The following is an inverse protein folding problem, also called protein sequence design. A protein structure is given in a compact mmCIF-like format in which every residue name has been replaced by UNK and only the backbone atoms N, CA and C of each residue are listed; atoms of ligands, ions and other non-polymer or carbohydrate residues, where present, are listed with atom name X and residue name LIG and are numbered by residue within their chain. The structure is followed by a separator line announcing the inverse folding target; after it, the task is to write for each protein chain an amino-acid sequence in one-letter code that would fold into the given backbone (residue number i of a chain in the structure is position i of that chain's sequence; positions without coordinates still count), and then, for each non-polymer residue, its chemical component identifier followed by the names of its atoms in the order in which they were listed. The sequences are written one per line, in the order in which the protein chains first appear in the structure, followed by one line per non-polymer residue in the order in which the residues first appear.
data_IF_171583184398
#
_entry.id   IF_171583184398
#
_cell.length_a   1.000
_cell.length_b   1.000
_cell.length_c   1.000
_cell.angle_alpha   90.00
_cell.angle_beta   90.00
_cell.angle_gamma   90.00
#
_symmetry.space_group_name_H-M   'P 1'
#
loop_
_entity.id
_entity.type
_entity.pdbx_description
1 polymer ?
#
# COMPACT_ATOMS: atom_id res chain seq x y z
N UNK A 1 10.43 -15.03 0.60
CA UNK A 1 10.25 -15.19 1.46
C UNK A 1 10.34 -14.14 2.59
N UNK A 2 10.33 -13.12 2.44
CA UNK A 2 11.04 -11.90 3.06
C UNK A 2 10.27 -10.83 3.94
N UNK A 3 8.62 -10.37 2.83
CA UNK A 3 7.60 -9.34 3.20
C UNK A 3 6.62 -10.24 4.09
N UNK A 4 6.61 -11.69 4.44
CA UNK A 4 5.29 -12.50 5.14
C UNK A 4 6.11 -12.26 6.94
N UNK A 5 7.67 -12.28 7.11
CA UNK A 5 8.58 -12.80 7.72
C UNK A 5 8.66 -11.23 8.57
N UNK A 6 8.38 -9.93 7.75
CA UNK A 6 8.79 -8.81 8.49
C UNK A 6 7.39 -8.35 9.34
N UNK A 7 5.93 -8.94 8.53
CA UNK A 7 5.16 -8.60 8.83
C UNK A 7 4.36 -9.37 10.14
N UNK A 8 5.32 -10.76 10.26
CA UNK A 8 4.83 -11.27 11.61
C UNK A 8 5.71 -10.77 12.46
N UNK A 9 7.21 -10.19 12.12
CA UNK A 9 7.96 -9.68 13.54
C UNK A 9 6.97 -8.11 14.10
N UNK A 10 6.43 -7.63 13.17
CA UNK A 10 5.75 -5.80 13.50
C UNK A 10 4.77 -6.68 14.98
N UNK A 11 3.83 -7.52 14.13
CA UNK A 11 2.68 -7.98 15.13
C UNK A 11 3.29 -8.32 16.80
N UNK A 12 4.63 -9.42 16.27
CA UNK A 12 4.80 -9.74 17.57
C UNK A 12 5.55 -8.52 18.81
N UNK A 13 6.54 -7.57 18.14
CA UNK A 13 6.64 -7.01 18.77
C UNK A 13 6.00 -5.63 19.62
N UNK A 14 4.63 -5.82 18.46
CA UNK A 14 3.61 -4.41 19.10
C UNK A 14 3.06 -5.21 20.08
N UNK A 15 3.06 -6.66 20.44
CA UNK A 15 2.37 -7.10 21.19
C UNK A 15 2.74 -7.52 22.73
N UNK A 16 4.63 -7.62 22.74
CA UNK A 16 4.92 -7.85 23.46
C UNK A 16 5.26 -6.26 24.10
N UNK A 17 5.35 -5.18 23.58
CA UNK A 17 5.39 -3.75 23.81
C UNK A 17 4.27 -3.43 24.81
N UNK A 18 3.06 -3.84 23.78
CA UNK A 18 1.76 -3.60 24.96
C UNK A 18 1.57 -4.19 25.86
N UNK A 19 1.88 -5.43 26.30
CA UNK A 19 1.86 -6.66 27.18
C UNK A 19 2.80 -5.99 28.36
N UNK A 20 4.42 -5.37 27.79
CA UNK A 20 4.80 -4.98 29.32
C UNK A 20 4.31 -3.26 29.99
N UNK A 21 3.80 -3.21 28.94
CA UNK A 21 3.09 -1.89 29.76
C UNK A 21 1.81 -1.88 30.26
N UNK A 22 1.14 -3.01 29.99
CA UNK A 22 0.12 -3.51 30.67
C UNK A 22 0.54 -4.04 31.87
N UNK A 23 1.40 -4.71 32.31
CA UNK A 23 2.59 -5.23 33.54
C UNK A 23 2.90 -4.15 34.58
N UNK A 24 3.82 -3.33 33.39
CA UNK A 24 3.82 -2.15 34.24
C UNK A 24 2.71 -1.61 34.97
N UNK A 25 1.58 -0.83 34.00
CA UNK A 25 0.43 -0.59 34.57
C UNK A 25 -0.37 -1.11 35.86
N UNK A 26 -0.26 -2.70 35.66
CA UNK A 26 -0.93 -3.55 36.94
C UNK A 26 -0.22 -3.25 37.86
N UNK A 27 1.61 -3.25 37.75
CA UNK A 27 2.32 -3.21 38.84
C UNK A 27 2.73 -4.80 39.06
N UNK A 28 2.37 -5.53 38.25
CA UNK A 28 3.03 -7.08 38.55
C UNK A 28 4.50 -7.00 37.68
N UNK A 29 5.39 -7.24 38.46
CA UNK A 29 6.83 -7.09 38.07
C UNK A 29 7.26 -8.53 38.34
N UNK A 30 6.66 -9.45 37.85
CA UNK A 30 6.98 -11.11 38.33
C UNK A 30 6.51 -12.32 37.49
N UNK A 31 7.46 -13.65 37.02
CA UNK A 31 6.91 -14.52 36.20
C UNK A 31 5.57 -15.07 36.31
N UNK A 32 4.39 -14.87 35.16
CA UNK A 32 3.26 -15.72 35.41
C UNK A 32 3.04 -16.64 35.95
N UNK A 33 2.51 -16.66 37.23
CA UNK A 33 2.27 -18.14 38.06
C UNK A 33 1.75 -18.01 39.61
N UNK A 34 2.19 -17.09 40.22
CA UNK A 34 1.75 -16.65 41.01
C UNK A 34 0.52 -15.68 41.79
N UNK A 35 -0.40 -16.01 42.33
CA UNK A 35 -1.57 -15.57 42.59
C UNK A 35 -1.65 -13.79 43.00
N UNK A 36 -2.51 -12.86 42.90
CA UNK A 36 -2.36 -11.86 42.85
C UNK A 36 -2.31 -11.76 44.12
N UNK A 37 -1.58 -10.73 45.11
CA UNK A 37 -1.57 -10.94 46.61
C UNK A 37 -2.93 -9.79 47.02
N UNK A 38 -3.77 -10.20 48.04
CA UNK A 38 -4.95 -9.12 48.22
C UNK A 38 -4.45 -7.69 48.75
N UNK A 39 -5.05 -6.37 48.02
CA UNK A 39 -4.19 -5.38 48.48
C UNK A 39 -4.13 -5.04 49.74
N UNK A 40 -3.06 -4.34 50.20
CA UNK A 40 -3.28 -4.44 51.80
C UNK A 40 -2.33 -3.44 51.63
N UNK A 41 -2.25 -2.10 52.27
CA UNK A 41 -1.32 -0.62 51.68
C UNK A 41 -0.38 -0.91 52.25
N UNK A 42 0.59 0.10 51.08
CA UNK A 42 2.12 0.29 51.52
C UNK A 42 2.54 1.81 50.44
N UNK A 43 2.22 2.77 50.72
CA UNK A 43 2.53 4.02 49.89
C UNK A 43 4.12 4.10 50.79
N UNK A 44 5.65 3.78 49.75
CA UNK A 44 6.56 4.59 49.01
C UNK A 44 6.53 4.97 47.89
N UNK A 45 7.06 6.39 47.23
CA UNK A 45 7.08 7.51 47.68
C UNK A 45 6.86 8.57 46.80
N UNK A 46 6.65 9.86 47.59
CA UNK A 46 6.14 11.17 46.67
C UNK A 46 7.17 11.79 46.32
N UNK A 47 6.62 12.81 45.05
CA UNK A 47 7.25 14.00 44.83
C UNK A 47 5.84 14.91 44.40
N UNK A 48 5.68 15.86 45.86
CA UNK A 48 4.78 16.96 45.27
C UNK A 48 3.59 17.54 45.17
N UNK A 49 3.08 17.21 46.15
CA UNK A 49 1.50 19.11 46.34
C UNK A 49 0.27 19.29 45.79
N UNK A 50 -0.57 18.81 46.88
CA UNK A 50 -1.71 19.98 46.81
C UNK A 50 -3.02 18.76 46.44
N UNK A 51 -3.57 18.28 47.25
CA UNK A 51 -5.10 18.96 47.14
C UNK A 51 -6.25 18.82 46.69
N UNK A 52 -6.86 17.76 46.21
CA UNK A 52 -7.70 17.50 46.02
C UNK A 52 -7.85 15.87 45.60
N UNK A 53 -8.78 14.75 46.15
CA UNK A 53 -8.20 13.21 45.73
C UNK A 53 -8.50 13.36 44.11
N UNK A 54 -8.51 13.43 43.06
CA UNK A 54 -8.29 13.55 41.64
C UNK A 54 -8.52 11.71 41.58
N UNK A 55 -9.87 11.08 41.28
CA UNK A 55 -10.71 10.02 40.60
C UNK A 55 -10.48 10.06 39.80
N UNK A 56 -9.40 11.12 38.84
CA UNK A 56 -8.73 10.53 37.55
C UNK A 56 -7.78 9.93 37.56
N UNK A 57 -6.71 9.83 38.00
CA UNK A 57 -5.80 8.94 38.29
C UNK A 57 -6.21 7.51 38.04
N UNK A 58 -6.84 6.50 38.83
CA UNK A 58 -7.14 5.02 38.91
C UNK A 58 -8.02 4.92 37.98
N UNK A 59 -8.79 6.35 36.73
CA UNK A 59 -9.79 5.92 36.07
C UNK A 59 -8.55 5.63 34.53
N UNK A 60 -8.01 6.70 34.61
CA UNK A 60 -6.65 6.58 33.80
C UNK A 60 -6.03 5.15 33.03
N UNK A 61 -5.52 4.66 34.82
CA UNK A 61 -5.02 3.19 34.34
C UNK A 61 -5.77 2.28 34.22
N UNK A 62 -7.01 2.70 34.62
CA UNK A 62 -7.93 1.04 34.43
C UNK A 62 -8.06 1.34 33.02
N UNK A 63 -8.75 2.99 32.32
CA UNK A 63 -8.94 2.79 30.86
C UNK A 63 -7.34 2.51 30.03
N UNK A 64 -5.92 2.82 30.40
CA UNK A 64 -4.60 2.40 29.79
C UNK A 64 -4.86 0.80 29.48
N UNK A 65 -4.88 0.21 30.85
CA UNK A 65 -4.82 -1.53 31.23
C UNK A 65 -5.88 -2.07 30.28
N UNK A 66 -6.97 -1.49 30.52
CA UNK A 66 -8.44 -1.95 29.19
C UNK A 66 -7.60 -1.67 27.63
N UNK A 67 -7.42 -0.97 27.70
CA UNK A 67 -6.64 -0.32 25.93
C UNK A 67 -5.88 -1.54 25.36
N UNK A 68 -4.63 -2.14 26.16
CA UNK A 68 -3.44 -2.46 26.26
C UNK A 68 -3.56 -3.67 25.83
N UNK A 69 -5.30 -4.37 26.95
CA UNK A 69 -5.47 -5.75 27.23
C UNK A 69 -6.03 -6.16 25.88
N UNK A 70 -6.79 -5.40 25.13
CA UNK A 70 -7.52 -5.60 24.18
C UNK A 70 -6.51 -5.62 22.45
N UNK A 71 -5.67 -4.91 22.77
CA UNK A 71 -4.82 -4.83 21.62
C UNK A 71 -3.67 -6.24 21.91
N UNK A 72 -3.51 -6.75 23.20
CA UNK A 72 -2.85 -7.79 23.38
C UNK A 72 -3.68 -8.95 22.73
N UNK A 73 -4.71 -8.98 23.25
CA UNK A 73 -6.35 -10.17 22.86
C UNK A 73 -5.94 -9.97 21.39
N UNK A 74 -6.41 -9.10 20.86
CA UNK A 74 -6.32 -8.72 19.35
C UNK A 74 -5.10 -9.22 18.39
N UNK A 75 -4.55 -9.13 18.50
CA UNK A 75 -3.10 -9.27 18.05
C UNK A 75 -2.60 -10.49 18.07
N UNK A 76 -3.11 -11.03 19.35
CA UNK A 76 -2.67 -12.87 19.85
C UNK A 76 -4.10 -13.57 19.12
N UNK A 77 -4.56 -13.12 18.73
CA UNK A 77 -6.07 -13.88 18.35
C UNK A 77 -5.75 -13.75 16.22
N UNK A 78 -5.03 -12.82 15.86
CA UNK A 78 -4.48 -12.68 14.60
C UNK A 78 -3.32 -13.53 14.30
N UNK A 79 -2.72 -13.75 15.18
CA UNK A 79 -0.99 -14.59 15.31
C UNK A 79 -1.97 -16.20 15.14
N UNK A 80 -2.65 -16.31 15.87
CA UNK A 80 -3.37 -17.45 16.17
C UNK A 80 -4.58 -17.76 14.57
N UNK A 81 -5.03 -17.16 13.99
CA UNK A 81 -5.50 -17.30 12.54
C UNK A 81 -4.31 -17.78 11.99
N UNK A 82 -3.41 -16.42 11.72
CA UNK A 82 -2.41 -16.70 10.83
C UNK A 82 -1.89 -18.37 10.89
N UNK A 83 -1.18 -18.71 12.08
CA UNK A 83 -0.77 -20.06 12.62
C UNK A 83 -1.59 -21.15 11.89
N UNK A 84 -2.81 -20.80 11.89
CA UNK A 84 -3.70 -22.03 11.80
C UNK A 84 -3.91 -22.25 10.45
N UNK A 85 -4.14 -21.10 9.76
CA UNK A 85 -4.10 -20.54 8.00
C UNK A 85 -2.68 -21.68 7.45
N UNK A 86 -1.68 -21.40 8.07
CA UNK A 86 -0.49 -21.69 7.69
C UNK A 86 -0.40 -23.30 7.88
N UNK A 87 -1.03 -24.11 8.74
CA UNK A 87 -1.35 -25.56 9.16
C UNK A 87 -1.48 -26.36 7.42
N UNK A 88 -1.87 -25.48 6.58
CA UNK A 88 -2.47 -26.43 5.12
C UNK A 88 -1.70 -26.09 4.17
N UNK A 89 -0.34 -24.98 4.49
CA UNK A 89 0.29 -24.96 2.92
C UNK A 89 1.33 -26.19 3.29
N UNK A 90 1.50 -26.86 2.14
CA UNK A 90 2.49 -27.67 1.81
C UNK A 90 3.56 -26.56 1.66
N UNK A 91 4.99 -26.68 1.98
CA UNK A 91 5.63 -26.05 1.09
C UNK A 91 5.82 -26.43 -0.13
N UNK A 92 5.72 -25.00 -1.19
CA UNK A 92 6.21 -25.93 -2.55
C UNK A 92 7.18 -26.44 -2.78
N UNK A 93 7.19 -27.63 -3.08
CA UNK A 93 8.42 -29.07 -3.69
C UNK A 93 8.84 -28.09 -4.82
N UNK A 94 10.25 -27.72 -4.28
CA UNK A 94 11.20 -27.33 -4.86
C UNK A 94 11.76 -28.88 -5.62
N UNK A 95 11.32 -28.85 -7.71
CA UNK A 95 11.55 -29.28 -8.03
C UNK A 95 12.75 -28.59 -8.81
N UNK A 96 13.79 -28.72 -7.41
CA UNK A 96 15.60 -28.60 -8.30
C UNK A 96 16.17 -29.66 -9.26
N UNK A 97 15.80 -29.57 -10.38
CA UNK A 97 16.36 -30.10 -11.13
C UNK A 97 15.72 -29.68 -12.77
N UNK A 98 16.41 -28.61 -13.29
CA UNK A 98 16.67 -28.29 -14.13
C UNK A 98 17.65 -26.64 -14.01
N UNK A 99 18.91 -27.14 -13.87
CA UNK A 99 19.76 -25.98 -14.03
C UNK A 99 20.03 -25.45 -15.10
N UNK A 100 18.86 -24.57 -15.56
CA UNK A 100 18.90 -23.41 -16.95
C UNK A 100 19.62 -22.16 -15.89
N UNK A 101 20.98 -22.17 -17.06
CA UNK A 101 21.79 -21.17 -16.80
C UNK A 101 21.06 -19.93 -16.10
N UNK A 102 21.89 -19.05 -15.34
CA UNK A 102 21.32 -18.16 -14.83
C UNK A 102 21.11 -16.97 -15.52
N UNK A 103 19.93 -16.33 -15.85
CA UNK A 103 19.46 -15.54 -17.00
C UNK A 103 20.34 -14.35 -16.43
N UNK A 104 21.13 -13.56 -17.10
CA UNK A 104 21.26 -12.14 -16.56
C UNK A 104 20.11 -11.31 -16.51
N UNK A 105 20.02 -10.92 -15.33
CA UNK A 105 19.14 -10.50 -14.72
C UNK A 105 19.23 -9.10 -14.96
N UNK A 106 17.94 -8.56 -16.31
CA UNK A 106 17.86 -7.28 -16.87
C UNK A 106 17.28 -6.25 -15.65
N UNK A 107 17.90 -5.25 -15.60
CA UNK A 107 17.57 -4.15 -14.60
C UNK A 107 16.23 -3.73 -14.99
N UNK A 108 15.06 -3.51 -14.12
CA UNK A 108 14.08 -3.58 -14.40
C UNK A 108 14.01 -1.51 -14.10
N UNK A 109 13.92 -1.17 -15.70
CA UNK A 109 14.23 0.73 -15.40
C UNK A 109 12.84 1.15 -14.08
N UNK A 110 13.18 1.96 -14.07
CA UNK A 110 11.94 2.96 -12.35
C UNK A 110 10.70 2.92 -13.43
N UNK A 111 10.94 3.22 -14.21
CA UNK A 111 9.57 3.75 -15.14
C UNK A 111 10.10 3.50 -16.40
N UNK A 112 8.79 2.95 -17.22
CA UNK A 112 9.04 2.53 -18.83
C UNK A 112 8.20 3.63 -19.51
N UNK A 113 7.37 4.78 -20.77
CA UNK A 113 7.29 5.09 -21.60
C UNK A 113 6.63 3.86 -22.08
N UNK A 114 5.23 3.37 -22.37
CA UNK A 114 4.44 2.48 -22.32
C UNK A 114 3.80 2.76 -23.63
N UNK A 115 3.10 3.99 -23.79
CA UNK A 115 2.95 4.64 -25.07
C UNK A 115 3.52 6.32 -24.65
N UNK A 116 3.04 6.65 -25.79
CA UNK A 116 3.47 8.44 -25.99
C UNK A 116 3.29 9.22 -24.63
N UNK A 117 3.77 9.96 -24.13
CA UNK A 117 3.27 10.83 -22.90
C UNK A 117 3.04 10.20 -21.75
N UNK A 118 2.56 8.26 -21.67
CA UNK A 118 2.46 7.86 -20.37
C UNK A 118 3.38 6.64 -20.08
N UNK A 119 3.65 6.30 -18.61
CA UNK A 119 4.47 6.45 -17.75
C UNK A 119 4.02 5.28 -16.95
N UNK A 120 4.54 4.17 -17.04
CA UNK A 120 4.30 2.80 -15.95
C UNK A 120 5.40 2.98 -14.99
N UNK A 121 5.53 3.34 -13.67
CA UNK A 121 6.62 3.01 -13.24
C UNK A 121 6.39 2.72 -11.07
N UNK A 122 7.47 2.47 -10.58
CA UNK A 122 7.74 2.40 -9.34
C UNK A 122 8.11 3.55 -8.66
N UNK A 123 8.15 3.46 -6.97
CA UNK A 123 8.42 4.68 -6.19
C UNK A 123 9.85 5.60 -6.85
N UNK A 124 10.54 4.65 -7.59
CA UNK A 124 11.62 5.60 -7.87
C UNK A 124 11.67 6.22 -9.29
N UNK A 125 10.42 6.57 -9.60
CA UNK A 125 10.18 7.19 -11.21
C UNK A 125 10.82 9.07 -10.94
N UNK A 126 11.00 9.37 -10.18
CA UNK A 126 11.56 10.58 -9.46
C UNK A 126 13.18 10.51 -10.19
N UNK A 127 13.86 9.88 -10.41
CA UNK A 127 14.94 9.59 -10.91
C UNK A 127 15.20 9.65 -12.40
N UNK A 128 14.17 9.93 -13.23
CA UNK A 128 13.84 10.32 -13.98
C UNK A 128 14.21 11.68 -14.52
N UNK A 129 14.13 12.29 -13.42
CA UNK A 129 14.21 13.92 -13.98
C UNK A 129 13.61 14.80 -14.81
N UNK A 130 11.65 14.23 -14.49
CA UNK A 130 10.48 14.63 -15.72
C UNK A 130 9.93 15.46 -14.98
N UNK A 131 9.14 16.76 -15.63
CA UNK A 131 8.30 17.08 -14.60
C UNK A 131 6.64 16.26 -15.74
N UNK A 132 6.12 16.39 -14.70
CA UNK A 132 4.95 15.49 -14.93
C UNK A 132 3.69 16.25 -14.94
N UNK A 133 2.78 16.34 -16.36
CA UNK A 133 1.83 16.88 -16.24
C UNK A 133 0.50 16.12 -14.99
N UNK A 134 0.96 15.04 -14.91
CA UNK A 134 0.33 14.30 -14.10
C UNK A 134 0.66 13.09 -13.11
N UNK A 135 0.29 13.27 -11.79
CA UNK A 135 1.20 11.52 -11.23
C UNK A 135 -0.07 10.97 -10.89
N UNK A 136 -0.12 9.34 -11.16
CA UNK A 136 -1.26 8.50 -10.11
C UNK A 136 -0.49 7.94 -9.35
N UNK A 137 -0.47 7.95 -7.90
CA UNK A 137 0.18 7.40 -6.86
C UNK A 137 -0.72 6.45 -6.51
N UNK A 138 -0.81 4.75 -6.85
CA UNK A 138 -1.35 3.94 -6.09
C UNK A 138 -0.77 3.10 -4.61
N UNK A 139 -0.21 3.69 -3.80
CA UNK A 139 0.93 3.31 -2.87
C UNK A 139 -0.09 4.01 -1.62
N UNK A 140 -0.08 2.86 -0.37
CA UNK A 140 -0.51 3.29 0.71
C UNK A 140 0.64 3.34 1.85
N UNK A 141 1.47 2.83 1.41
CA UNK A 141 2.81 2.07 1.72
C UNK A 141 3.90 3.21 1.81
N UNK A 142 4.25 4.03 1.28
CA UNK A 142 5.66 4.85 0.73
C UNK A 142 4.98 6.11 0.57
N UNK A 143 6.16 7.26 1.13
CA UNK A 143 5.87 8.50 0.58
C UNK A 143 6.25 8.92 -0.84
N UNK A 144 5.51 10.05 -0.97
CA UNK A 144 5.56 10.44 -2.39
C UNK A 144 6.85 11.33 -2.83
N UNK A 145 7.76 10.92 -4.02
CA UNK A 145 8.34 11.34 -4.52
C UNK A 145 8.53 12.16 -5.63
N UNK A 146 7.75 12.25 -6.24
CA UNK A 146 7.37 12.89 -7.70
C UNK A 146 6.34 14.17 -7.40
N UNK A 147 5.97 14.28 -6.47
CA UNK A 147 4.84 15.81 -5.99
C UNK A 147 5.98 16.72 -6.31
N UNK A 148 7.26 17.01 -5.94
CA UNK A 148 8.44 18.47 -6.69
C UNK A 148 7.55 18.69 -7.73
N UNK A 149 8.10 17.91 -9.20
CA UNK A 149 7.58 18.18 -10.27
C UNK A 149 6.59 17.70 -10.79
N UNK A 150 5.19 17.47 -10.52
CA UNK A 150 4.18 17.27 -10.76
C UNK A 150 3.10 18.09 -10.77
N UNK A 151 2.57 18.67 -12.03
CA UNK A 151 1.74 20.16 -11.97
C UNK A 151 0.42 19.31 -11.58
N UNK A 152 -0.49 18.28 -11.57
CA UNK A 152 -1.79 17.33 -10.97
C UNK A 152 -1.01 16.05 -10.45
N UNK A 153 -1.56 15.85 -9.42
CA UNK A 153 -1.58 15.25 -8.24
C UNK A 153 -2.51 14.27 -8.34
N UNK A 154 -3.10 12.79 -8.10
CA UNK A 154 -4.20 12.38 -7.39
C UNK A 154 -3.26 11.16 -6.57
N UNK A 155 -3.89 10.81 -5.32
CA UNK A 155 -3.17 9.39 -4.47
C UNK A 155 -4.42 8.75 -4.61
N UNK A 156 -4.59 7.47 -5.03
CA UNK A 156 -5.33 6.45 -5.20
C UNK A 156 -4.68 4.94 -3.65
N UNK A 157 -4.80 5.40 -2.69
CA UNK A 157 -3.53 4.55 -1.74
C UNK A 157 -4.61 2.93 -1.85
N UNK A 158 -3.50 1.88 -2.27
CA UNK A 158 -3.59 0.81 -2.78
C UNK A 158 -3.04 0.36 -1.75
N UNK A 159 -3.29 -1.19 -1.31
CA UNK A 159 -2.53 -2.25 -0.37
C UNK A 159 -2.10 -2.88 -1.99
N UNK A 160 -0.48 -3.49 -1.63
CA UNK A 160 0.06 -4.04 -3.22
C UNK A 160 -0.77 -5.57 -3.43
N UNK A 161 -0.83 -5.87 -4.11
CA UNK A 161 -1.81 -6.89 -4.30
C UNK A 161 -3.23 -6.63 -4.63
N UNK A 162 -3.59 -5.37 -4.43
CA UNK A 162 -5.10 -4.85 -3.91
C UNK A 162 -5.43 -4.18 -4.89
N UNK A 163 -6.23 -4.09 -6.58
CA UNK A 163 -6.79 -3.27 -7.28
C UNK A 163 -7.52 -2.10 -6.67
N UNK A 164 -7.21 -0.99 -7.35
CA UNK A 164 -8.40 0.32 -7.04
C UNK A 164 -9.61 -0.36 -7.18
N UNK A 165 -10.91 0.21 -6.79
CA UNK A 165 -12.22 -0.44 -7.67
C UNK A 165 -12.28 0.18 -8.57
N UNK A 166 -13.52 -0.28 -9.07
CA UNK A 166 -14.35 0.28 -10.60
C UNK A 166 -14.16 1.68 -11.18
N UNK A 167 -15.01 2.39 -9.67
CA UNK A 167 -14.97 4.05 -9.38
C UNK A 167 -13.71 4.89 -9.72
N UNK A 168 -12.95 4.22 -8.62
CA UNK A 168 -11.42 4.73 -8.51
C UNK A 168 -10.57 4.39 -9.26
N UNK A 169 -10.89 3.78 -10.81
CA UNK A 169 -9.99 3.07 -11.95
C UNK A 169 -10.69 4.44 -12.55
N UNK A 170 -11.91 4.56 -12.80
CA UNK A 170 -12.35 5.76 -13.29
C UNK A 170 -11.92 7.24 -13.35
N UNK A 171 -12.12 7.30 -11.95
CA UNK A 171 -11.23 8.29 -11.86
C UNK A 171 -10.22 8.71 -11.83
N UNK A 172 -9.32 7.66 -11.87
CA UNK A 172 -7.70 7.69 -12.16
C UNK A 172 -7.89 7.97 -13.67
N UNK A 173 -8.45 7.27 -14.68
CA UNK A 173 -8.60 7.51 -15.55
C UNK A 173 -8.99 9.32 -16.50
N UNK A 174 -9.88 9.66 -16.12
CA UNK A 174 -10.60 10.83 -16.20
C UNK A 174 -9.63 11.27 -16.21
N UNK A 175 -8.90 11.44 -14.67
CA UNK A 175 -7.66 12.59 -14.16
C UNK A 175 -6.51 12.26 -15.14
N UNK A 176 -6.65 11.83 -15.56
CA UNK A 176 -5.22 11.41 -16.73
C UNK A 176 -5.30 12.21 -18.14
N UNK A 177 -6.85 12.08 -18.58
CA UNK A 177 -7.12 12.83 -19.56
C UNK A 177 -7.22 14.25 -19.29
N UNK A 178 -7.86 14.82 -18.16
CA UNK A 178 -7.50 15.95 -17.69
C UNK A 178 -6.14 16.79 -17.36
N UNK A 179 -5.30 15.99 -16.93
CA UNK A 179 -4.08 16.33 -16.84
C UNK A 179 -3.73 16.48 -18.00
N UNK A 180 -3.65 15.94 -19.10
CA UNK A 180 -3.29 16.12 -20.43
C UNK A 180 -3.59 17.37 -21.20
N UNK A 181 -4.97 17.70 -21.09
CA UNK A 181 -5.92 18.98 -21.43
C UNK A 181 -5.29 20.37 -20.54
N UNK A 182 -5.09 19.97 -19.31
CA UNK A 182 -4.41 20.91 -18.45
C UNK A 182 -3.28 21.65 -19.07
N UNK A 183 -2.35 20.59 -19.24
CA UNK A 183 -0.68 20.93 -19.59
C UNK A 183 -0.95 21.14 -20.96
N UNK A 184 -1.68 20.76 -22.09
CA UNK A 184 -1.79 21.32 -23.37
C UNK A 184 -2.13 22.68 -23.26
N UNK A 185 -3.16 23.47 -22.27
CA UNK A 185 -3.52 24.68 -21.66
C UNK A 185 -2.18 25.33 -21.18
N UNK A 186 -1.32 25.00 -19.87
CA UNK A 186 -0.18 25.62 -19.83
C UNK A 186 0.60 25.68 -20.66
N UNK A 187 1.08 24.69 -21.90
CA UNK A 187 1.73 25.02 -22.92
C UNK A 187 1.30 26.13 -23.80
N UNK A 188 0.04 26.73 -24.40
CA UNK A 188 -0.36 27.52 -24.98
C UNK A 188 -0.38 28.67 -24.10
N UNK A 189 0.13 28.56 -22.95
CA UNK A 189 0.37 29.90 -22.15
C UNK A 189 1.91 30.48 -21.84
N UNK A 190 2.35 29.24 -22.62
CA UNK A 190 4.41 29.21 -22.10
C UNK A 190 4.30 29.22 -20.92
N UNK A 191 3.31 28.33 -19.63
CA UNK A 191 4.32 28.12 -18.51
C UNK A 191 4.85 26.68 -18.53
N UNK A 192 4.56 25.55 -19.26
CA UNK A 192 5.14 24.59 -19.65
C UNK A 192 5.66 24.27 -21.14
N UNK A 193 6.81 23.31 -21.57
CA UNK A 193 7.17 22.94 -22.83
C UNK A 193 6.95 21.74 -22.51
N UNK A 194 6.61 21.00 -24.50
CA UNK A 194 6.99 19.90 -24.04
C UNK A 194 5.71 18.99 -23.85
N UNK A 195 5.83 17.66 -24.23
CA UNK A 195 4.65 16.74 -24.28
C UNK A 195 3.77 16.30 -22.83
N UNK A 196 2.63 16.41 -22.60
CA UNK A 196 2.11 15.92 -21.25
C UNK A 196 2.99 14.77 -20.84
N UNK A 197 3.46 14.76 -19.61
CA UNK A 197 4.12 13.35 -19.60
C UNK A 197 3.27 12.76 -18.34
N UNK A 198 2.20 11.58 -18.38
CA UNK A 198 1.81 11.06 -17.23
C UNK A 198 2.39 9.92 -16.52
N UNK A 199 2.31 10.11 -15.16
CA UNK A 199 2.95 8.95 -14.45
C UNK A 199 2.03 8.33 -13.99
N UNK A 200 1.69 6.79 -13.85
CA UNK A 200 1.26 6.21 -13.13
C UNK A 200 2.11 4.81 -12.52
N UNK A 201 2.04 5.09 -11.45
CA UNK A 201 2.86 4.22 -10.25
C UNK A 201 2.50 3.85 -8.77
N UNK A 202 2.91 2.89 -8.86
CA UNK A 202 3.11 2.15 -7.36
C UNK A 202 4.60 1.28 -6.83
N UNK A 203 4.68 0.79 -5.92
CA UNK A 203 5.44 0.32 -5.38
C UNK A 203 6.25 0.07 -6.23
N UNK A 204 6.82 -1.07 -7.34
CA UNK A 204 7.16 -1.53 -8.46
C UNK A 204 7.11 -0.99 -9.67
N UNK A 205 5.99 -0.73 -10.49
CA UNK A 205 5.03 -0.13 -10.90
C UNK A 205 5.03 -1.68 -12.13
N UNK A 206 4.17 -2.62 -11.50
CA UNK A 206 3.92 -4.19 -12.01
C UNK A 206 2.26 -4.51 -12.16
N UNK A 207 1.82 -3.98 -10.68
CA UNK A 207 0.22 -4.70 -10.77
C UNK A 207 -0.78 -3.18 -10.71
N UNK A 208 -0.47 -3.16 -9.66
CA UNK A 208 -1.83 -1.86 -9.37
C UNK A 208 -1.37 -0.53 -10.24
N UNK A 209 -0.33 -0.03 -10.66
CA UNK A 209 -0.03 0.92 -11.34
C UNK A 209 -0.38 0.56 -13.26
N UNK A 210 -0.27 -1.06 -13.34
CA UNK A 210 -0.91 -1.48 -14.82
C UNK A 210 -2.28 -1.44 -14.73
N UNK A 211 -2.92 -1.99 -13.42
CA UNK A 211 -4.51 -1.95 -13.61
C UNK A 211 -5.16 0.00 -13.97
N UNK A 212 -4.43 0.62 -13.54
CA UNK A 212 -4.96 1.85 -13.24
C UNK A 212 -4.46 2.03 -15.07
N UNK A 213 -3.05 2.30 -15.48
CA UNK A 213 -2.54 2.50 -16.41
C UNK A 213 -3.45 1.91 -17.62
N UNK A 214 -3.98 0.66 -18.03
CA UNK A 214 -4.96 -0.07 -18.59
C UNK A 214 -6.15 0.38 -18.84
N UNK A 215 -6.69 1.18 -17.96
CA UNK A 215 -7.92 1.46 -17.80
C UNK A 215 -7.93 2.99 -18.52
N UNK A 216 -6.93 3.94 -17.97
CA UNK A 216 -6.57 4.93 -18.31
C UNK A 216 -6.15 5.12 -20.30
N UNK A 217 -5.62 4.03 -20.35
CA UNK A 217 -5.41 4.13 -22.41
C UNK A 217 -6.32 3.57 -22.90
N UNK A 218 -7.09 2.82 -22.19
CA UNK A 218 -8.95 2.36 -22.92
C UNK A 218 -9.89 3.71 -22.76
N UNK A 219 -9.88 4.35 -21.75
CA UNK A 219 -10.42 5.65 -22.28
C UNK A 219 -10.20 7.12 -22.55
N UNK A 220 -8.75 6.92 -22.84
CA UNK A 220 -8.59 7.57 -24.17
C UNK A 220 -8.47 7.26 -25.13
N UNK A 221 -8.79 5.96 -25.66
CA UNK A 221 -9.45 5.76 -26.83
C UNK A 221 -8.33 4.79 -27.45
N UNK A 222 -7.20 4.54 -26.61
CA UNK A 222 -6.08 3.87 -27.74
C UNK A 222 -6.22 2.53 -27.70
N UNK A 223 -6.82 1.77 -27.10
CA UNK A 223 -7.34 0.36 -27.35
C UNK A 223 -8.98 0.15 -26.94
N UNK A 224 -9.05 -0.98 -27.51
CA UNK A 224 -10.41 -0.95 -27.07
C UNK A 224 -11.02 -2.10 -26.12
N UNK A 225 -10.11 -2.74 -25.08
CA UNK A 225 -10.41 -3.32 -24.31
C UNK A 225 -9.08 -3.02 -23.44
N UNK A 226 -8.91 -3.29 -21.92
CA UNK A 226 -8.02 -3.77 -21.17
C UNK A 226 -6.90 -4.69 -21.24
N UNK A 227 -7.25 -6.00 -21.94
CA UNK A 227 -6.41 -6.55 -22.38
C UNK A 227 -5.97 -6.53 -23.36
N UNK A 228 -5.80 -5.64 -24.53
CA UNK A 228 -5.48 -4.87 -25.75
C UNK A 228 -4.64 -3.91 -25.06
N UNK A 229 -4.85 -3.27 -24.19
CA UNK A 229 -4.10 -2.20 -23.86
C UNK A 229 -2.53 -3.02 -23.01
N UNK A 230 -3.31 -4.12 -22.10
CA UNK A 230 -2.03 -4.76 -21.23
C UNK A 230 -1.29 -5.45 -22.40
N UNK A 231 -2.04 -6.27 -23.32
CA UNK A 231 -0.93 -6.79 -24.14
C UNK A 231 -0.23 -6.41 -24.94
N UNK A 232 -0.69 -5.98 -26.06
CA UNK A 232 -0.44 -4.79 -27.04
C UNK A 232 0.33 -3.35 -26.50
N UNK A 233 0.06 -2.71 -25.47
CA UNK A 233 0.40 -1.18 -25.42
C UNK A 233 1.48 -1.40 -23.92
N UNK A 234 1.35 -1.97 -22.97
CA UNK A 234 2.27 -1.84 -21.63
C UNK A 234 3.41 -3.23 -21.89
N UNK A 235 3.26 -4.38 -21.79
CA UNK A 235 4.05 -5.74 -22.00
C UNK A 235 5.31 -5.40 -23.13
N UNK A 236 4.84 -4.83 -24.06
CA UNK A 236 5.87 -5.52 -25.07
C UNK A 236 7.50 -4.08 -24.22
N UNK A 237 6.68 -3.08 -23.69
CA UNK A 237 7.56 -2.07 -23.30
C UNK A 237 8.00 -2.98 -21.90
N UNK A 238 6.94 -3.36 -20.91
CA UNK A 238 7.57 -3.68 -19.52
C UNK A 238 7.09 -5.21 -19.35
N UNK A 239 7.96 -6.26 -19.84
CA UNK A 239 7.10 -7.47 -19.23
C UNK A 239 7.12 -7.90 -18.66
N UNK A 240 7.27 -7.15 -17.56
CA UNK A 240 6.91 -7.48 -15.58
C UNK A 240 6.01 -6.78 -15.12
N UNK A 241 5.31 -6.29 -16.12
CA UNK A 241 3.74 -6.16 -15.58
C UNK A 241 2.58 -7.25 -15.81
N UNK A 242 2.08 -7.61 -14.53
CA UNK A 242 1.39 -8.76 -14.78
C UNK A 242 -0.27 -8.57 -13.57
N UNK A 243 -0.96 -8.62 -14.36
CA UNK A 243 -2.42 -8.38 -13.58
C UNK A 243 -2.89 -9.84 -12.78
N UNK A 244 -3.11 -9.72 -11.41
CA UNK A 244 -3.69 -10.77 -10.59
C UNK A 244 -4.99 -11.04 -10.80
N UNK A 245 -5.85 -11.83 -10.24
CA UNK A 245 -7.02 -12.44 -10.32
C UNK A 245 -7.76 -10.93 -10.60
N UNK A 246 -8.02 -10.42 -9.03
CA UNK A 246 -8.81 -9.51 -8.54
C UNK A 246 -8.31 -7.94 -9.40
N UNK A 247 -7.44 -7.88 -9.84
CA UNK A 247 -6.49 -6.70 -10.64
C UNK A 247 -7.69 -7.02 -11.84
N UNK A 248 -7.94 -7.94 -12.74
CA UNK A 248 -8.58 -8.78 -14.41
C UNK A 248 -10.06 -8.27 -13.50
N UNK A 249 -10.69 -8.89 -12.58
CA UNK A 249 -11.89 -8.78 -12.36
C UNK A 249 -12.57 -7.44 -12.05
N UNK A 250 -11.67 -6.82 -11.47
CA UNK A 250 -11.81 -4.98 -11.10
C UNK A 250 -12.05 -4.53 -13.07
N UNK A 251 -10.73 -4.79 -13.70
CA UNK A 251 -10.77 -4.57 -15.44
C UNK A 251 -11.92 -4.44 -15.79
N UNK A 252 -12.17 -5.95 -15.78
CA UNK A 252 -13.33 -6.27 -16.66
C UNK A 252 -15.00 -5.72 -15.86
N UNK A 253 -14.78 -5.46 -15.06
CA UNK A 253 -16.31 -4.67 -14.21
C UNK A 253 -16.52 -3.34 -14.56
N UNK A 254 -14.80 -2.54 -14.17
CA UNK A 254 -14.63 -1.10 -14.79
C UNK A 254 -15.36 -1.29 -16.70
N UNK A 255 -14.86 -1.66 -17.55
CA UNK A 255 -14.97 -1.77 -18.65
C UNK A 255 -16.73 -1.82 -19.19
N UNK A 256 -17.57 -3.03 -18.36
CA UNK A 256 -18.36 -3.30 -18.46
C UNK A 256 -19.33 -1.97 -17.87
N UNK A 257 -19.12 -1.53 -17.01
CA UNK A 257 -19.67 -0.30 -16.21
C UNK A 257 -19.09 1.55 -17.23
N UNK A 258 -18.44 1.52 -17.34
CA UNK A 258 -17.77 2.81 -17.81
C UNK A 258 -17.55 2.62 -19.23
N UNK A 259 -17.49 1.85 -20.00
CA UNK A 259 -16.58 1.14 -21.66
C UNK A 259 -17.95 0.85 -22.37
N UNK A 260 -18.78 -0.57 -21.81
CA UNK A 260 -19.45 -0.59 -22.35
C UNK A 260 -21.07 -0.62 -22.33
N UNK A 261 -21.36 0.04 -20.76
CA UNK A 261 -22.21 0.94 -20.01
C UNK A 261 -22.61 2.01 -20.68
N UNK A 262 -21.52 3.20 -21.36
CA UNK A 262 -21.60 4.33 -21.81
C UNK A 262 -21.92 4.28 -23.46
N UNK A 263 -22.42 3.11 -24.04
CA UNK A 263 -22.42 3.15 -25.52
C UNK A 263 -24.02 2.94 -25.36
#
# INVERSE_FOLDING_TARGET
MGAVHGVYLKYVGLSAVSYAGYTVCVGGFGPVGIEPLPSTGGDILATTMIGERSTLIPLLRLGASSILKYSALLNGTVAVLFKLRRGKMKPPVKDDDNKTAPTKKVPVPVASEVQPGLWVGGVYSDRLGKEWAGVVDATSEFPERCRGSTKRYLCLPTWDGVPACPEDLEKAAEFIVEARENWNQLAKEGKVEGEPHILVHCAHGRGRSTTIMCAAMVRLGLYSNYEEALEKGIRPVRPVCKLNKMMRTSLSEWQRIYVEGSK
#
